data_IF_828812103718
#
_entry.id   IF_828812103718
#
_cell.length_a   1.000
_cell.length_b   1.000
_cell.length_c   1.000
_cell.angle_alpha   90.00
_cell.angle_beta   90.00
_cell.angle_gamma   90.00
#
_symmetry.space_group_name_H-M   'P 1'
#
loop_
_entity.id
_entity.type
_entity.pdbx_description
1 polymer ?
#
# COMPACT_ATOMS: atom_id res chain seq x y z
N UNK A 1 5.54 -6.52 11.58
CA UNK A 1 5.20 -5.08 11.32
C UNK A 1 4.00 -5.39 10.12
N UNK A 2 2.82 -4.61 10.09
CA UNK A 2 1.97 -4.59 9.76
C UNK A 2 1.59 -2.96 9.11
N UNK A 3 1.83 -3.02 7.82
CA UNK A 3 1.59 -1.31 7.46
C UNK A 3 0.85 -1.38 6.27
N UNK A 4 -0.40 -0.69 6.39
CA UNK A 4 -2.20 -0.44 5.63
C UNK A 4 -1.41 1.01 4.82
N UNK A 5 -1.53 0.79 3.20
CA UNK A 5 -1.54 2.38 2.82
C UNK A 5 -3.08 2.33 1.82
N UNK A 6 -3.66 3.11 1.81
CA UNK A 6 -4.69 3.08 0.80
C UNK A 6 -4.43 3.62 -0.49
N UNK A 7 -5.26 2.65 -1.43
CA UNK A 7 -5.00 2.51 -2.48
C UNK A 7 -5.78 3.43 -3.60
N UNK A 8 -7.00 3.59 -3.28
CA UNK A 8 -8.12 3.74 -3.95
C UNK A 8 -8.21 5.35 -4.16
N UNK A 9 -8.68 5.94 -4.86
CA UNK A 9 -8.28 7.36 -5.63
C UNK A 9 -9.37 7.84 -4.62
N UNK A 10 -10.48 7.56 -3.84
CA UNK A 10 -11.35 7.99 -2.90
C UNK A 10 -10.94 8.00 -1.67
N UNK A 11 -9.97 7.20 -0.96
CA UNK A 11 -9.31 7.27 0.42
C UNK A 11 -8.10 8.21 -0.08
N UNK A 12 -7.23 8.03 -0.95
CA UNK A 12 -6.19 8.95 -1.45
C UNK A 12 -6.32 10.13 -0.74
N UNK A 13 -7.54 10.53 -1.56
CA UNK A 13 -8.16 11.94 -1.81
C UNK A 13 -8.74 12.77 -1.37
N UNK A 14 -9.81 12.04 -0.18
CA UNK A 14 -10.93 12.42 0.54
C UNK A 14 -10.44 11.90 1.97
N UNK A 15 -10.07 11.01 2.08
CA UNK A 15 -9.11 10.08 3.49
C UNK A 15 -8.22 11.12 4.07
N UNK A 16 -7.38 10.93 3.08
CA UNK A 16 -5.91 11.47 3.57
C UNK A 16 -5.35 12.75 3.25
N UNK A 17 -6.87 13.29 1.91
CA UNK A 17 -6.14 14.26 1.57
C UNK A 17 -4.79 14.44 0.82
N UNK A 18 -4.34 13.67 0.34
CA UNK A 18 -2.94 13.40 -0.38
C UNK A 18 -3.39 13.04 -1.98
N UNK A 19 -1.96 13.44 -2.47
CA UNK A 19 -1.87 12.35 -4.22
C UNK A 19 -1.38 11.08 -3.95
N UNK A 20 -0.93 10.92 -5.23
CA UNK A 20 -0.53 9.15 -5.39
C UNK A 20 0.54 8.64 -5.19
N UNK A 21 1.47 10.17 -5.69
CA UNK A 21 3.24 9.93 -5.50
C UNK A 21 3.64 9.94 -3.73
N UNK A 22 2.88 11.20 -3.28
CA UNK A 22 2.91 11.32 -1.96
C UNK A 22 2.78 10.06 -1.08
N UNK A 23 1.28 8.99 -1.10
CA UNK A 23 1.51 8.01 -0.96
C UNK A 23 2.08 6.88 -0.80
N UNK A 24 2.70 6.60 -2.31
CA UNK A 24 3.66 5.95 -2.49
C UNK A 24 5.35 5.88 -1.75
N UNK A 25 5.96 6.80 -1.84
CA UNK A 25 6.90 7.64 -1.15
C UNK A 25 6.72 6.90 0.32
N UNK A 26 5.76 7.68 1.32
CA UNK A 26 5.36 7.97 2.02
C UNK A 26 5.13 5.74 2.43
N UNK A 27 5.18 5.17 1.42
CA UNK A 27 4.42 3.76 2.24
C UNK A 27 6.44 2.91 2.14
N UNK A 28 7.00 3.23 0.81
CA UNK A 28 8.22 3.17 0.73
C UNK A 28 9.22 3.81 2.20
N UNK A 29 9.12 4.94 2.10
CA UNK A 29 10.08 5.42 3.88
C UNK A 29 9.63 4.74 4.83
N UNK A 30 8.27 4.41 5.03
CA UNK A 30 7.68 3.86 6.09
C UNK A 30 8.19 1.95 6.01
N UNK A 31 8.29 1.51 4.90
CA UNK A 31 9.21 0.05 5.30
C UNK A 31 10.55 -0.10 5.19
N UNK A 32 11.37 0.87 4.21
CA UNK A 32 12.75 1.10 4.66
C UNK A 32 13.21 1.47 6.42
N UNK A 33 12.16 2.68 6.77
CA UNK A 33 12.11 2.38 8.05
C UNK A 33 12.32 1.03 9.27
N UNK A 34 11.52 0.44 8.61
CA UNK A 34 10.80 -0.94 9.57
C UNK A 34 11.64 -2.17 9.10
N UNK A 35 12.41 -2.20 8.35
CA UNK A 35 13.53 -3.21 7.17
C UNK A 35 14.87 -2.71 8.40
N UNK A 36 15.13 -1.23 8.44
CA UNK A 36 16.38 -1.10 9.27
C UNK A 36 16.28 -0.70 10.60
N UNK A 37 15.08 -1.05 11.12
CA UNK A 37 15.34 -2.28 12.70
C UNK A 37 14.61 -3.61 12.69
N UNK A 38 15.04 -4.23 11.31
CA UNK A 38 15.23 -5.61 11.43
C UNK A 38 13.89 -6.54 11.55
N UNK A 39 12.61 -5.89 11.24
CA UNK A 39 11.55 -5.98 11.09
C UNK A 39 10.87 -6.37 10.51
N UNK A 40 10.31 -7.79 10.47
CA UNK A 40 9.35 -8.18 9.09
C UNK A 40 8.51 -7.70 8.51
N UNK A 41 7.96 -7.10 7.63
CA UNK A 41 6.94 -6.38 6.89
C UNK A 41 5.85 -6.65 5.74
N UNK A 42 4.24 -6.37 6.48
CA UNK A 42 4.15 -6.72 5.00
C UNK A 42 2.86 -4.85 4.76
N UNK A 43 3.34 -5.24 3.69
CA UNK A 43 2.32 -4.16 3.06
C UNK A 43 1.33 -4.27 2.57
N UNK A 44 0.30 -3.33 3.11
CA UNK A 44 -1.27 -3.77 2.83
C UNK A 44 -1.80 -2.39 1.25
N UNK A 45 -2.40 -2.97 0.57
CA UNK A 45 -3.23 -2.02 -0.01
C UNK A 45 -4.46 -1.80 0.46
N UNK A 46 -4.90 -0.66 1.58
CA UNK A 46 -6.26 -0.53 1.63
C UNK A 46 -6.90 -0.08 0.30
N UNK A 47 -8.34 -0.94 0.33
CA UNK A 47 -9.17 -0.81 -0.63
C UNK A 47 -9.27 -1.24 -2.08
N UNK A 48 -8.23 -2.22 -2.33
CA UNK A 48 -7.05 -2.41 -3.44
C UNK A 48 -8.43 -3.09 -4.73
N UNK A 49 -9.51 -3.43 -4.15
CA UNK A 49 -10.51 -3.92 -5.25
C UNK A 49 -11.06 -2.84 -5.76
N UNK A 50 -10.81 -1.71 -5.40
CA UNK A 50 -11.73 -0.54 -6.41
C UNK A 50 -10.39 0.26 -6.49
N UNK A 51 -8.90 0.24 -6.54
CA UNK A 51 -8.00 0.54 -6.62
C UNK A 51 -7.86 0.22 -8.04
N UNK A 52 -7.13 1.74 -8.84
CA UNK A 52 -6.49 1.49 -10.19
C UNK A 52 -5.82 0.38 -9.98
N UNK A 53 -5.47 -0.53 -11.13
CA UNK A 53 -4.19 -1.39 -11.09
C UNK A 53 -3.27 -1.36 -11.37
N UNK A 54 -2.72 0.18 -12.53
CA UNK A 54 -1.84 0.59 -12.61
C UNK A 54 -0.99 0.75 -11.33
N UNK A 55 -2.01 1.65 -10.83
CA UNK A 55 -1.54 2.45 -9.17
C UNK A 55 -0.92 1.36 -8.23
N UNK A 56 -1.68 0.33 -7.95
CA UNK A 56 -1.42 -0.74 -7.11
C UNK A 56 -0.11 -1.57 -7.31
N UNK A 57 0.21 -1.79 -8.87
CA UNK A 57 1.12 -2.58 -9.11
C UNK A 57 2.59 -1.44 -8.90
N UNK A 58 2.70 -0.16 -8.69
CA UNK A 58 3.44 0.83 -8.86
C UNK A 58 3.60 0.95 -7.24
N UNK A 59 2.34 0.83 -6.25
CA UNK A 59 3.01 0.93 -4.82
C UNK A 59 3.66 -0.49 -4.16
N UNK A 60 3.17 -1.87 -4.85
CA UNK A 60 3.37 -2.52 -4.52
C UNK A 60 5.44 -3.23 -5.10
N UNK A 61 5.40 -2.86 -6.04
CA UNK A 61 6.98 -2.30 -6.92
C UNK A 61 7.53 -1.51 -5.99
N UNK A 62 7.41 -0.70 -5.56
CA UNK A 62 7.96 0.44 -4.14
C UNK A 62 8.07 -0.33 -3.19
N UNK A 63 7.30 -0.69 -2.77
CA UNK A 63 7.07 -1.73 -1.35
C UNK A 63 8.20 -2.47 -1.58
N UNK A 64 8.39 -3.41 -2.55
CA UNK A 64 9.32 -4.98 -2.77
C UNK A 64 10.60 -4.01 -2.90
N UNK A 65 10.95 -2.81 -3.63
CA UNK A 65 11.93 -2.43 -3.38
C UNK A 65 12.84 -1.64 -2.26
N UNK A 66 11.71 -1.08 -1.53
CA UNK A 66 12.04 -1.02 -0.15
C UNK A 66 12.02 -2.28 0.71
N UNK A 67 11.73 -3.77 0.47
CA UNK A 67 12.37 -4.93 1.11
C UNK A 67 11.14 -5.27 1.92
N UNK A 68 9.87 -4.64 1.66
CA UNK A 68 8.94 -5.67 2.04
C UNK A 68 8.61 -6.86 1.75
N UNK A 69 8.45 -8.00 2.81
CA UNK A 69 8.54 -9.17 3.03
C UNK A 69 7.17 -9.93 2.47
N UNK A 70 6.03 -9.11 2.33
CA UNK A 70 4.70 -9.48 1.99
C UNK A 70 3.78 -8.68 1.74
N UNK A 71 2.86 -8.87 0.29
CA UNK A 71 1.81 -7.88 -0.04
C UNK A 71 0.91 -8.54 0.77
N UNK A 72 -0.27 -7.20 1.05
CA UNK A 72 -1.74 -8.20 1.13
C UNK A 72 -2.43 -7.25 -0.31
N UNK A 73 -3.58 -7.43 -0.77
CA UNK A 73 -4.39 -7.29 -1.47
C UNK A 73 -5.83 -7.37 -0.48
N UNK A 74 -6.48 -6.02 -0.24
CA UNK A 74 -7.48 -5.97 0.49
C UNK A 74 -8.76 -5.64 -0.25
N UNK A 75 -9.55 -6.98 -0.34
CA UNK A 75 -10.88 -6.44 -0.78
C UNK A 75 -12.20 -5.66 0.48
N UNK A 76 -11.39 -4.62 0.93
CA UNK A 76 -11.81 -3.86 1.82
C UNK A 76 -13.28 -3.94 1.85
N UNK A 77 -14.60 -3.93 0.77
CA UNK A 77 -15.69 -3.95 1.25
C UNK A 77 -16.48 -5.52 0.88
N UNK A 78 -15.91 -6.62 0.41
CA UNK A 78 -16.09 -7.54 0.07
C UNK A 78 -16.45 -7.97 -1.58
N UNK A 79 -16.33 -7.56 -2.50
CA UNK A 79 -17.29 -7.00 -3.62
C UNK A 79 -16.64 -8.08 -4.89
N UNK A 80 -15.58 -8.71 -4.32
CA UNK A 80 -15.07 -9.34 -5.39
C UNK A 80 -15.36 -11.22 -5.17
N UNK A 81 -15.62 -11.94 -6.04
CA UNK A 81 -16.60 -12.97 -6.29
C UNK A 81 -15.23 -14.13 -6.58
N UNK A 82 -14.95 -15.09 -6.13
CA UNK A 82 -14.43 -16.34 -6.49
C UNK A 82 -14.20 -16.77 -8.23
#
# INVERSE_FOLDING_TARGET
IHLVAPVSDLHIRTKIKKDRDSVRQIAAEVTEYAKDHGLIVELSGEDASRADPEFLKAIYADGIAAGADRLCFCDTVGLLVP
#
